data_IF_126300940891
#
_entry.id   IF_126300940891
#
_cell.length_a   1.000
_cell.length_b   1.000
_cell.length_c   1.000
_cell.angle_alpha   90.00
_cell.angle_beta   90.00
_cell.angle_gamma   90.00
#
_symmetry.space_group_name_H-M   'P 1'
#
loop_
_entity.id
_entity.type
_entity.pdbx_description
1 polymer ?
#
# COMPACT_ATOMS: atom_id res chain seq x y z
N UNK A 1 -4.44 8.15 3.92
CA UNK A 1 -3.70 7.59 3.09
C UNK A 1 -2.20 8.74 3.06
N UNK A 2 -1.15 8.62 2.65
CA UNK A 2 0.14 9.85 2.08
C UNK A 2 0.68 9.28 0.92
N UNK A 3 0.63 10.13 -0.23
CA UNK A 3 1.45 9.76 -1.34
C UNK A 3 2.19 10.60 -1.42
N UNK A 4 3.73 10.53 -2.48
CA UNK A 4 4.19 11.77 -2.50
C UNK A 4 4.72 11.22 -4.19
N UNK A 5 5.31 11.77 -4.69
CA UNK A 5 5.51 12.19 -6.18
C UNK A 5 7.01 11.95 -5.98
N UNK A 6 7.64 11.38 -6.42
CA UNK A 6 9.47 11.14 -6.77
C UNK A 6 9.54 11.10 -8.07
N UNK A 7 10.02 11.84 -8.80
CA UNK A 7 10.42 11.66 -9.85
C UNK A 7 9.12 11.02 -10.78
N UNK A 8 9.12 10.13 -11.84
CA UNK A 8 8.16 9.20 -12.29
C UNK A 8 7.61 8.22 -11.46
N UNK A 9 7.82 8.11 -10.21
CA UNK A 9 6.77 6.77 -9.24
C UNK A 9 5.96 7.85 -8.54
N UNK A 10 4.95 7.36 -8.00
CA UNK A 10 4.19 7.71 -6.93
C UNK A 10 4.53 6.79 -5.66
N UNK A 11 5.05 6.83 -4.32
CA UNK A 11 5.42 6.60 -3.19
C UNK A 11 4.08 6.94 -2.38
N UNK A 12 4.01 5.69 -1.48
CA UNK A 12 2.69 5.54 -0.41
C UNK A 12 3.88 5.84 0.74
N UNK A 13 3.72 6.58 1.55
CA UNK A 13 4.73 6.80 2.85
C UNK A 13 4.10 6.64 4.56
N UNK A 14 2.52 6.36 3.98
CA UNK A 14 1.38 5.76 5.10
C UNK A 14 0.31 5.11 4.35
N UNK A 15 0.26 4.13 4.48
CA UNK A 15 -1.15 3.07 3.78
C UNK A 15 -1.94 2.30 5.20
N UNK A 16 -2.86 3.39 5.84
CA UNK A 16 -3.88 2.46 7.00
C UNK A 16 -4.38 1.32 6.21
N UNK A 17 -5.02 0.97 7.11
CA UNK A 17 -5.66 -0.49 7.15
C UNK A 17 -6.82 -0.72 6.24
N UNK A 18 -7.71 0.59 6.19
CA UNK A 18 -9.28 0.40 5.25
C UNK A 18 -8.54 0.51 3.80
N UNK A 19 -7.84 1.92 3.70
CA UNK A 19 -7.23 2.03 2.62
C UNK A 19 -6.29 0.70 1.60
N UNK A 20 -5.95 -0.17 2.12
CA UNK A 20 -5.30 -1.20 2.63
C UNK A 20 -6.37 -2.13 1.84
N UNK A 21 -7.05 -2.31 2.45
CA UNK A 21 -8.01 -3.39 1.79
C UNK A 21 -9.18 -2.27 0.48
N UNK A 22 -9.28 -1.43 0.43
CA UNK A 22 -10.08 -0.48 -0.65
C UNK A 22 -8.96 -0.37 -1.92
N UNK A 23 -7.78 -0.27 -1.49
CA UNK A 23 -6.87 -0.64 -2.93
C UNK A 23 -6.76 -2.41 -3.69
N UNK A 24 -6.54 -3.42 -2.33
CA UNK A 24 -6.44 -4.55 -2.62
C UNK A 24 -7.82 -5.07 -3.49
N UNK A 25 -8.78 -4.28 -2.95
CA UNK A 25 -9.81 -4.86 -3.74
C UNK A 25 -10.23 -4.26 -5.45
N UNK A 26 -9.62 -3.21 -5.54
CA UNK A 26 -9.22 -2.20 -6.91
C UNK A 26 -9.86 -1.09 -6.93
N UNK A 27 -10.61 -0.36 -5.85
CA UNK A 27 -11.20 0.23 -5.64
C UNK A 27 -10.73 1.66 -5.21
N UNK A 28 -11.25 2.76 -5.30
CA UNK A 28 -10.69 4.23 -4.71
C UNK A 28 -12.16 5.34 -4.44
N UNK A 29 -11.78 5.83 -2.75
CA UNK A 29 -12.97 6.13 -2.70
C UNK A 29 -12.71 7.81 -1.82
N UNK A 30 -10.93 7.54 -2.25
CA UNK A 30 -10.53 8.84 -1.79
C UNK A 30 -9.76 9.52 -2.84
N UNK A 31 -9.06 10.67 -2.77
CA UNK A 31 -8.32 11.30 -3.78
C UNK A 31 -6.84 9.95 -3.98
N UNK A 32 -6.45 9.80 -2.80
CA UNK A 32 -5.13 9.16 -2.80
C UNK A 32 -5.51 7.62 -3.54
N UNK A 33 -6.08 6.63 -3.03
CA UNK A 33 -6.86 5.41 -3.98
C UNK A 33 -6.36 6.13 -5.43
N UNK A 34 -7.05 6.69 -5.52
CA UNK A 34 -7.69 7.03 -7.21
C UNK A 34 -6.85 7.35 -7.94
N UNK A 35 -5.28 8.28 -7.25
CA UNK A 35 -4.09 9.01 -7.90
C UNK A 35 -2.99 7.43 -7.65
N UNK A 36 -3.41 6.02 -6.73
CA UNK A 36 -2.50 5.46 -6.34
C UNK A 36 -3.16 4.40 -7.94
N UNK A 37 -4.47 3.98 -7.98
CA UNK A 37 -5.12 3.25 -8.93
C UNK A 37 -4.78 4.20 -10.29
N UNK A 38 -4.82 5.18 -10.92
CA UNK A 38 -4.74 5.62 -12.24
C UNK A 38 -3.05 5.46 -12.43
N UNK A 39 -2.29 5.28 -11.32
CA UNK A 39 -0.75 5.28 -11.70
C UNK A 39 -0.66 3.66 -12.14
N UNK A 40 -1.38 2.62 -11.14
CA UNK A 40 -0.98 1.24 -11.71
C UNK A 40 -1.88 1.08 -13.46
N UNK A 41 -3.17 1.21 -13.68
CA UNK A 41 -3.57 1.25 -14.53
C UNK A 41 -2.52 1.85 -15.69
N UNK A 42 -2.02 3.52 -15.57
CA UNK A 42 -0.75 3.61 -16.80
C UNK A 42 0.48 3.32 -16.81
N UNK A 43 0.73 2.27 -16.06
CA UNK A 43 2.07 1.67 -16.32
C UNK A 43 2.85 2.18 -15.57
N UNK A 44 2.30 3.20 -14.61
CA UNK A 44 3.34 4.51 -13.89
C UNK A 44 4.04 3.24 -12.61
N UNK A 45 5.35 3.31 -12.18
CA UNK A 45 5.67 2.72 -10.90
C UNK A 45 4.97 2.99 -9.40
N UNK A 46 4.60 2.45 -8.75
CA UNK A 46 3.79 2.64 -7.36
C UNK A 46 4.68 2.07 -6.79
N UNK A 47 4.98 2.71 -5.53
CA UNK A 47 5.90 2.08 -4.23
C UNK A 47 5.55 2.29 -3.03
N UNK A 48 5.63 1.21 -1.81
CA UNK A 48 5.08 1.31 -0.14
C UNK A 48 6.46 1.42 0.25
N UNK A 49 6.13 2.02 1.48
CA UNK A 49 7.37 1.81 2.05
C UNK A 49 7.35 1.28 3.02
N UNK A 50 7.61 0.03 3.26
CA UNK A 50 7.82 -1.08 4.44
C UNK A 50 7.06 -0.53 5.74
N UNK A 51 7.79 0.86 6.60
CA UNK A 51 7.18 1.54 7.63
C UNK A 51 5.90 1.96 7.55
N UNK A 52 5.48 2.40 5.82
CA UNK A 52 4.05 3.13 5.53
C UNK A 52 2.66 1.72 6.08
N UNK A 53 2.98 0.77 6.22
CA UNK A 53 2.35 -0.36 6.16
C UNK A 53 1.68 -0.72 7.53
N UNK A 54 0.58 0.19 7.87
CA UNK A 54 0.30 0.59 9.22
C UNK A 54 0.02 -1.14 9.78
N UNK A 55 -0.62 -2.19 9.17
CA UNK A 55 -0.83 -3.16 9.46
C UNK A 55 0.31 -3.85 10.17
N UNK A 56 1.64 -3.91 9.80
CA UNK A 56 3.02 -4.42 10.50
C UNK A 56 3.04 -3.63 11.94
N UNK A 57 2.64 -3.02 12.30
CA UNK A 57 2.78 -2.15 13.81
C UNK A 57 2.20 -3.23 14.81
N UNK A 58 0.57 -4.33 14.33
CA UNK A 58 0.13 -4.77 14.99
C UNK A 58 0.40 -6.28 15.01
N UNK A 59 1.89 -6.38 14.43
CA UNK A 59 2.44 -7.59 14.48
C UNK A 59 3.20 -8.39 16.01
N UNK A 60 2.99 -8.17 17.29
CA UNK A 60 2.85 -8.26 18.17
C UNK A 60 1.28 -8.30 19.78
N UNK A 61 0.24 -7.85 18.45
CA UNK A 61 -1.01 -7.25 19.44
C UNK A 61 -1.99 -8.06 18.56
N UNK A 62 -2.15 -7.97 17.39
CA UNK A 62 -3.58 -8.57 16.45
C UNK A 62 -3.58 -10.08 16.89
N UNK A 63 -4.82 -10.57 16.70
CA UNK A 63 -4.86 -11.65 16.90
C UNK A 63 -4.37 -12.65 15.41
N UNK A 64 -4.43 -13.57 15.13
CA UNK A 64 -2.70 -14.25 13.99
C UNK A 64 -4.46 -13.96 13.06
N UNK A 65 -5.45 -14.64 12.74
CA UNK A 65 -6.41 -14.45 11.25
C UNK A 65 -6.83 -13.31 10.92
N UNK A 66 -6.64 -12.02 11.72
CA UNK A 66 -6.27 -10.81 11.06
C UNK A 66 -5.10 -10.39 11.03
N UNK A 67 -3.94 -10.67 11.54
CA UNK A 67 -3.07 -10.13 10.95
C UNK A 67 -2.61 -10.60 9.42
N UNK A 68 -3.05 -11.94 9.41
CA UNK A 68 -2.55 -12.72 8.38
C UNK A 68 -3.82 -12.46 7.01
N UNK A 69 -4.77 -11.88 7.18
CA UNK A 69 -5.41 -10.95 6.54
C UNK A 69 -4.88 -10.15 5.87
N UNK A 70 -4.13 -9.17 6.63
CA UNK A 70 -3.35 -8.19 6.18
C UNK A 70 -1.80 -8.57 5.35
N UNK A 71 -1.81 -9.40 5.63
CA UNK A 71 -0.39 -10.15 4.67
C UNK A 71 -1.05 -10.73 3.36
N UNK A 72 -2.07 -11.29 3.53
CA UNK A 72 -2.77 -11.43 2.17
C UNK A 72 -2.78 -10.33 1.27
N UNK A 73 -3.29 -9.20 2.17
CA UNK A 73 -3.68 -7.86 1.41
C UNK A 73 -2.36 -7.11 0.69
N UNK A 74 -1.23 -7.71 1.49
CA UNK A 74 0.00 -7.18 1.65
C UNK A 74 0.98 -7.83 -0.31
N UNK A 75 0.35 -9.13 -0.31
CA UNK A 75 0.85 -9.70 -1.56
C UNK A 75 -0.13 -9.51 -2.76
N UNK A 76 -1.79 -9.52 -2.12
CA UNK A 76 -2.90 -8.99 -3.59
C UNK A 76 -2.25 -7.41 -3.91
N UNK A 77 -1.73 -6.71 -3.41
CA UNK A 77 -1.29 -5.41 -3.77
C UNK A 77 0.14 -5.40 -4.54
N UNK A 78 0.81 -6.35 -4.26
CA UNK A 78 2.41 -6.65 -4.73
C UNK A 78 2.13 -7.51 -6.26
N UNK A 79 1.00 -8.78 -6.18
CA UNK A 79 0.37 -9.08 -7.54
C UNK A 79 0.27 -7.83 -8.33
N UNK A 80 -0.86 -6.85 -7.88
CA UNK A 80 -1.41 -5.92 -8.85
C UNK A 80 0.05 -4.60 -8.99
N UNK A 81 1.11 -4.91 -8.72
CA UNK A 81 2.33 -4.35 -9.20
C UNK A 81 3.16 -3.05 -8.05
N UNK A 82 2.25 -2.91 -6.98
CA UNK A 82 2.72 -2.39 -6.02
C UNK A 82 4.37 -2.70 -5.19
N UNK A 83 5.57 -1.81 -5.57
CA UNK A 83 6.68 -2.19 -4.91
C UNK A 83 6.89 -2.00 -3.29
N UNK A 84 6.67 -3.11 -2.78
CA UNK A 84 7.08 -2.81 -0.88
C UNK A 84 8.77 -2.38 -1.14
N UNK A 85 9.38 -1.25 -0.62
CA UNK A 85 10.21 -1.15 -0.13
C UNK A 85 11.19 -0.75 1.03
N UNK A 86 12.13 -0.80 1.47
CA UNK A 86 12.48 -0.63 2.74
C UNK A 86 12.96 0.77 2.59
N UNK A 87 12.87 2.11 3.95
CA UNK A 87 12.71 3.32 4.43
C UNK A 87 14.74 3.57 4.05
N UNK A 88 15.39 2.53 4.36
CA UNK A 88 17.18 2.78 3.80
C UNK A 88 17.21 3.46 2.17
N UNK A 89 16.50 3.36 1.44
CA UNK A 89 16.02 3.24 0.14
C UNK A 89 15.45 4.27 -0.09
N UNK A 90 14.61 4.88 0.73
CA UNK A 90 13.35 6.27 0.29
C UNK A 90 14.56 7.78 0.69
#
# INVERSE_FOLDING_TARGET
>A
MTVEERGSELVITRLPVEQMGILALGLALEREEKQVLEALLSGRKVRVLESGLEYKQYKKTAPMGVFQKFVALERELREMGVCVIRDRHW
#
